data_IF_049973231059
#
_entry.id   IF_049973231059
#
_cell.length_a   1.000
_cell.length_b   1.000
_cell.length_c   1.000
_cell.angle_alpha   90.00
_cell.angle_beta   90.00
_cell.angle_gamma   90.00
#
_symmetry.space_group_name_H-M   'P 1'
#
loop_
_entity.id
_entity.type
_entity.pdbx_description
1 polymer ?
#
# COMPACT_ATOMS: atom_id res chain seq x y z
N UNK A 1 -25.71 -13.85 -7.91
CA UNK A 1 -26.21 -13.11 -7.58
C UNK A 1 -25.22 -12.21 -7.53
N UNK A 2 -24.22 -11.60 -8.14
CA UNK A 2 -23.49 -10.63 -8.07
C UNK A 2 -23.98 -9.94 -7.29
N UNK A 3 -23.48 -9.67 -6.15
CA UNK A 3 -24.00 -8.08 -4.95
C UNK A 3 -22.79 -7.25 -4.74
N UNK A 4 -23.18 -6.42 -5.03
CA UNK A 4 -21.50 -5.24 -4.64
C UNK A 4 -21.32 -5.24 -3.08
N UNK A 5 -20.47 -5.73 -3.20
CA UNK A 5 -19.41 -5.70 -1.79
C UNK A 5 -19.73 -3.80 -0.88
N UNK A 6 -20.42 -3.54 0.02
CA UNK A 6 -20.11 -1.79 0.31
C UNK A 6 -18.35 -1.52 0.25
N UNK A 7 -17.70 -2.69 0.73
CA UNK A 7 -16.16 -2.42 0.78
C UNK A 7 -15.47 -3.24 -0.13
N UNK A 8 -14.07 -2.45 -0.57
CA UNK A 8 -13.51 -3.18 -1.14
C UNK A 8 -11.53 -3.49 0.31
N UNK A 9 -11.48 -4.38 -0.21
CA UNK A 9 -10.39 -5.09 0.83
C UNK A 9 -9.00 -5.52 -0.04
N UNK A 10 -7.67 -4.64 0.00
CA UNK A 10 -6.31 -4.56 -1.05
C UNK A 10 -5.50 -5.25 0.48
N UNK A 11 -5.15 -6.05 -0.92
CA UNK A 11 -3.63 -6.59 -0.41
C UNK A 11 -2.62 -5.88 -0.44
N UNK A 12 -1.87 -5.77 0.30
CA UNK A 12 -0.46 -4.68 0.55
C UNK A 12 0.74 -5.47 0.91
N UNK A 13 1.78 -5.46 -0.02
CA UNK A 13 2.83 -6.03 0.05
C UNK A 13 3.90 -4.98 0.65
N UNK A 14 4.46 -4.55 1.92
CA UNK A 14 5.10 -3.64 2.44
C UNK A 14 7.13 -4.21 2.25
N UNK A 15 7.55 -3.93 1.59
CA UNK A 15 9.52 -4.25 1.61
C UNK A 15 10.13 -3.28 2.57
N UNK A 16 10.72 -3.84 3.25
CA UNK A 16 11.99 -2.83 3.68
C UNK A 16 13.15 -3.60 3.66
N UNK A 17 14.26 -3.48 3.20
CA UNK A 17 15.55 -3.45 2.90
C UNK A 17 16.60 -3.10 4.14
N UNK A 18 16.53 -3.60 4.88
CA UNK A 18 17.85 -2.96 6.11
C UNK A 18 19.34 -2.73 5.37
N UNK A 19 19.70 -3.75 4.19
CA UNK A 19 20.70 -3.61 3.41
C UNK A 19 21.12 -2.59 2.84
N UNK A 20 20.18 -2.59 2.05
CA UNK A 20 19.76 -1.13 1.09
C UNK A 20 19.78 0.07 1.89
N UNK A 21 18.96 0.39 2.77
CA UNK A 21 18.98 1.02 3.66
C UNK A 21 18.55 0.99 5.17
N UNK A 22 20.15 1.07 5.92
CA UNK A 22 19.88 0.64 7.43
C UNK A 22 18.97 1.67 8.22
N UNK A 23 18.57 2.53 7.41
CA UNK A 23 17.32 3.17 8.39
C UNK A 23 15.83 2.83 8.53
N UNK A 24 15.56 1.80 6.98
CA UNK A 24 14.56 1.74 7.24
C UNK A 24 13.36 2.65 6.18
N UNK A 25 13.88 4.06 6.55
CA UNK A 25 12.88 4.93 5.72
C UNK A 25 12.54 4.77 4.19
N UNK A 26 13.34 3.87 3.42
CA UNK A 26 13.26 3.44 1.83
C UNK A 26 12.38 1.68 2.13
N UNK A 27 10.98 2.31 1.83
CA UNK A 27 10.11 0.85 1.59
C UNK A 27 9.46 0.69 0.25
N UNK A 28 9.43 -0.43 -0.40
CA UNK A 28 8.72 -0.70 -1.32
C UNK A 28 7.54 -1.01 -1.05
N UNK A 29 5.91 -0.12 -1.38
CA UNK A 29 4.69 -0.68 -1.24
C UNK A 29 4.20 -1.30 -2.50
N UNK A 30 3.49 -2.34 -2.61
CA UNK A 30 2.85 -3.07 -3.48
C UNK A 30 1.39 -3.50 -3.13
N UNK A 31 0.96 -3.02 -4.26
CA UNK A 31 -0.76 -3.02 -4.00
C UNK A 31 -0.91 -4.38 -4.79
N UNK A 32 -1.24 -5.57 -4.45
CA UNK A 32 -1.41 -7.01 -4.63
C UNK A 32 -2.79 -7.41 -5.48
N UNK A 33 -3.61 -6.56 -5.21
CA UNK A 33 -4.88 -7.15 -5.44
C UNK A 33 -5.72 -6.44 -4.25
N UNK A 34 -6.86 -6.59 -5.05
CA UNK A 34 -8.39 -6.20 -4.50
C UNK A 34 -9.56 -7.38 -3.99
N UNK A 35 -10.01 -7.44 -3.79
CA UNK A 35 -10.85 -8.44 -3.40
C UNK A 35 -12.26 -7.83 -2.37
N UNK A 36 -13.74 -8.21 -3.15
CA UNK A 36 -14.69 -7.64 -2.46
C UNK A 36 -15.06 -8.07 -0.83
N UNK A 37 -14.37 -9.37 -0.39
CA UNK A 37 -14.47 -9.97 1.14
C UNK A 37 -13.47 -10.28 1.50
N UNK A 38 -13.65 -10.12 2.78
CA UNK A 38 -12.48 -9.86 3.69
C UNK A 38 -11.91 -11.14 3.74
N UNK A 39 -12.65 -12.03 3.74
CA UNK A 39 -12.02 -13.66 3.55
C UNK A 39 -11.45 -13.82 2.64
N UNK A 40 -11.51 -13.82 1.53
CA UNK A 40 -11.05 -13.57 0.21
C UNK A 40 -9.41 -12.73 0.26
N UNK A 41 -9.39 -11.33 0.67
CA UNK A 41 -8.71 -10.99 1.21
C UNK A 41 -7.23 -11.74 2.05
N UNK A 42 -7.96 -11.95 3.18
CA UNK A 42 -7.01 -12.64 4.17
C UNK A 42 -6.44 -14.40 3.44
N UNK A 43 -7.18 -15.15 2.48
CA UNK A 43 -6.95 -16.13 1.73
C UNK A 43 -5.68 -15.74 1.14
N UNK A 44 -5.94 -14.63 0.61
CA UNK A 44 -4.54 -13.88 -0.89
C UNK A 44 -3.58 -13.52 -0.21
N UNK A 45 -3.88 -12.75 1.13
CA UNK A 45 -2.81 -12.06 2.05
C UNK A 45 -1.22 -13.28 2.53
N UNK A 46 -2.49 -14.61 3.12
CA UNK A 46 -1.50 -15.89 3.48
C UNK A 46 -0.74 -16.38 2.79
N UNK A 47 -1.19 -16.22 1.02
CA UNK A 47 -0.65 -17.16 -0.07
C UNK A 47 1.13 -16.07 -0.34
N UNK A 48 1.31 -14.60 -0.20
CA UNK A 48 2.16 -13.99 -0.88
C UNK A 48 3.23 -13.97 -0.92
N UNK A 49 3.75 -14.80 -0.07
CA UNK A 49 4.78 -15.02 0.55
C UNK A 49 5.63 -16.18 -0.10
N UNK A 50 4.57 -17.17 -0.38
CA UNK A 50 4.29 -18.76 -0.98
C UNK A 50 4.38 -18.51 -2.44
N UNK A 51 3.86 -17.33 -2.94
CA UNK A 51 3.81 -16.93 -4.39
C UNK A 51 5.40 -16.32 -4.68
N UNK A 52 6.11 -16.02 -3.71
CA UNK A 52 7.46 -15.32 -4.37
C UNK A 52 8.39 -16.20 -3.80
N UNK A 53 8.17 -17.57 -3.72
CA UNK A 53 8.97 -18.86 -3.31
C UNK A 53 9.64 -18.94 -1.88
N UNK A 54 9.04 -18.48 -0.75
CA UNK A 54 9.77 -18.08 0.11
C UNK A 54 9.04 -19.20 1.06
N UNK A 55 8.88 -20.00 2.03
CA UNK A 55 8.81 -20.76 2.71
C UNK A 55 8.89 -20.42 4.76
N UNK A 56 7.92 -20.40 5.49
CA UNK A 56 8.60 -20.21 6.30
C UNK A 56 9.43 -20.28 7.40
N UNK A 57 10.50 -21.40 6.89
CA UNK A 57 11.94 -21.77 7.64
C UNK A 57 12.92 -21.12 6.86
N UNK A 58 12.39 -19.88 5.62
CA UNK A 58 13.72 -19.17 5.47
C UNK A 58 13.59 -17.76 6.21
N UNK A 59 12.82 -17.74 6.96
CA UNK A 59 13.00 -16.34 7.98
C UNK A 59 13.62 -16.20 9.25
N UNK A 60 13.93 -15.31 9.43
CA UNK A 60 14.77 -15.84 10.92
C UNK A 60 13.72 -15.11 11.83
N UNK A 61 12.50 -14.38 11.68
CA UNK A 61 11.42 -14.20 12.03
C UNK A 61 10.41 -14.66 11.42
N UNK A 62 9.18 -15.36 11.29
CA UNK A 62 7.65 -15.04 10.94
C UNK A 62 6.82 -15.69 11.45
N UNK A 63 5.77 -14.71 11.55
CA UNK A 63 4.53 -13.95 12.47
C UNK A 63 3.44 -13.96 11.57
N UNK A 64 2.46 -14.85 12.17
CA UNK A 64 0.89 -14.50 11.44
C UNK A 64 0.16 -14.45 12.49
N UNK A 65 -0.25 -13.18 12.46
CA UNK A 65 -2.25 -12.88 13.04
C UNK A 65 -2.66 -13.22 12.82
N UNK A 66 -2.58 -14.83 13.71
CA UNK A 66 -4.03 -15.87 14.10
C UNK A 66 -5.42 -15.27 14.56
N UNK A 67 -4.80 -14.39 15.43
CA UNK A 67 -6.20 -14.23 16.57
C UNK A 67 -6.87 -12.75 16.34
N UNK A 68 -8.17 -12.70 17.03
CA UNK A 68 -8.62 -11.28 16.78
C UNK A 68 -8.60 -10.57 18.62
N UNK A 69 -7.84 -11.45 19.52
CA UNK A 69 -7.42 -11.26 20.89
C UNK A 69 -5.95 -11.56 21.29
N UNK A 70 -4.75 -10.39 21.48
CA UNK A 70 -3.67 -10.52 21.89
C UNK A 70 -2.79 -9.19 21.40
N UNK A 71 -1.75 -8.75 22.06
CA UNK A 71 -0.60 -7.70 21.91
C UNK A 71 -0.41 -7.96 20.26
N UNK A 72 -0.25 -7.40 19.35
CA UNK A 72 -0.33 -7.88 18.01
C UNK A 72 1.28 -6.77 17.95
N UNK A 73 2.66 -7.20 18.04
CA UNK A 73 3.71 -5.82 17.94
C UNK A 73 4.11 -5.36 16.32
N UNK A 74 2.92 -5.81 15.26
CA UNK A 74 3.62 -5.50 14.11
C UNK A 74 2.85 -4.61 12.96
N UNK A 75 1.61 -3.99 13.94
CA UNK A 75 1.03 -2.74 13.31
C UNK A 75 -0.63 -3.27 12.87
N UNK A 76 -1.29 -2.28 13.40
CA UNK A 76 -2.84 -2.51 12.56
C UNK A 76 -2.87 -3.09 11.10
N UNK A 77 -3.72 -4.23 11.38
CA UNK A 77 -3.95 -4.57 9.27
C UNK A 77 -2.95 -5.62 9.07
N UNK A 78 -1.82 -5.36 9.85
CA UNK A 78 -0.89 -6.81 9.18
C UNK A 78 -1.31 -7.96 9.84
N UNK A 79 -1.04 -9.08 8.35
CA UNK A 79 -1.44 -10.20 8.92
C UNK A 79 -0.38 -11.33 9.10
N UNK A 80 1.12 -10.74 8.31
CA UNK A 80 2.04 -11.98 8.33
C UNK A 80 3.11 -10.65 7.91
N UNK A 81 4.04 -11.03 9.09
CA UNK A 81 5.12 -10.51 9.32
C UNK A 81 6.67 -11.93 8.82
N UNK A 82 7.46 -11.18 8.19
CA UNK A 82 8.44 -11.88 8.31
C UNK A 82 9.75 -11.32 7.86
N UNK A 83 10.93 -11.78 8.26
CA UNK A 83 12.44 -10.79 8.27
C UNK A 83 13.12 -12.35 7.91
N UNK A 84 13.83 -11.82 6.87
CA UNK A 84 14.80 -12.08 5.79
C UNK A 84 15.90 -12.53 6.50
N UNK A 85 16.88 -13.65 6.28
CA UNK A 85 18.30 -13.34 7.19
C UNK A 85 19.00 -12.35 6.34
N UNK A 86 18.88 -12.15 5.62
CA UNK A 86 19.70 -10.67 4.40
C UNK A 86 18.96 -9.19 5.03
N UNK A 87 18.52 -9.19 5.65
CA UNK A 87 17.46 -7.82 6.48
C UNK A 87 16.63 -7.70 5.93
N UNK A 88 15.95 -8.34 5.09
CA UNK A 88 14.61 -7.74 4.15
C UNK A 88 13.62 -8.28 4.90
N UNK A 89 12.51 -7.38 5.51
CA UNK A 89 11.32 -7.32 5.96
C UNK A 89 10.39 -7.08 4.92
N UNK A 90 8.79 -8.34 5.44
CA UNK A 90 8.20 -8.32 4.64
C UNK A 90 6.54 -8.30 5.58
N UNK A 91 6.14 -7.31 5.10
CA UNK A 91 4.59 -7.32 6.24
C UNK A 91 3.58 -7.33 4.98
N UNK A 92 2.55 -8.31 5.09
CA UNK A 92 1.49 -8.49 4.32
C UNK A 92 0.86 -8.03 5.13
N UNK A 93 -0.19 -6.76 4.51
CA UNK A 93 -1.11 -6.08 5.36
C UNK A 93 -2.83 -6.24 4.67
N UNK A 94 -3.87 -5.81 4.70
CA UNK A 94 -5.21 -5.72 4.08
C UNK A 94 -5.83 -4.26 4.94
N UNK A 95 -6.06 -3.62 3.80
CA UNK A 95 -6.85 -2.31 4.04
C UNK A 95 -8.49 -2.25 3.34
N UNK A 96 -9.27 -1.63 3.99
CA UNK A 96 -10.56 -1.87 3.16
C UNK A 96 -10.89 -0.17 3.04
N UNK A 97 -11.23 0.30 1.56
CA UNK A 97 -12.14 1.11 0.86
C UNK A 97 -13.25 1.35 0.94
N UNK A 98 -14.26 2.11 0.64
CA UNK A 98 -15.33 2.01 0.53
C UNK A 98 -15.49 1.71 -1.27
N UNK A 99 -16.69 0.68 -1.82
CA UNK A 99 -16.77 0.48 -3.07
C UNK A 99 -17.79 1.35 -3.63
N UNK A 100 -16.90 2.98 -4.06
CA UNK A 100 -17.66 3.76 -4.75
C UNK A 100 -17.86 3.60 -6.04
N UNK A 101 -16.91 3.15 -6.81
CA UNK A 101 -17.35 2.25 -8.29
C UNK A 101 -18.15 1.33 -8.42
N UNK A 102 -18.87 0.77 -7.25
CA UNK A 102 -19.77 -0.45 -7.49
C UNK A 102 -19.31 -1.54 -8.01
N UNK A 103 -17.83 -2.04 -8.05
CA UNK A 103 -17.54 -3.21 -8.49
C UNK A 103 -18.15 -4.11 -7.79
N UNK A 104 -17.66 -5.32 -8.79
CA UNK A 104 -18.69 -6.79 -8.13
C UNK A 104 -17.30 -7.45 -8.28
N UNK A 105 -17.54 -8.25 -7.16
CA UNK A 105 -16.75 -9.67 -7.33
C UNK A 105 -17.27 -10.58 -7.96
N UNK A 106 -16.48 -11.89 -8.77
CA UNK A 106 -16.62 -12.96 -8.94
C UNK A 106 -16.57 -13.73 -7.42
N UNK A 107 -17.27 -15.23 -7.88
CA UNK A 107 -17.22 -16.63 -6.76
C UNK A 107 -16.02 -16.62 -5.74
N UNK A 108 -14.82 -16.49 -6.43
CA UNK A 108 -13.86 -16.22 -5.42
C UNK A 108 -13.38 -15.15 -4.73
N UNK A 109 -14.61 -13.80 -4.66
CA UNK A 109 -13.66 -12.37 -4.72
C UNK A 109 -13.27 -12.14 -5.09
N UNK A 110 -12.72 -12.30 -6.21
CA UNK A 110 -12.09 -11.03 -6.98
C UNK A 110 -12.67 -10.24 -7.77
N UNK A 111 -12.36 -9.11 -8.28
CA UNK A 111 -12.88 -7.94 -8.57
C UNK A 111 -12.94 -8.12 -10.12
N UNK A 112 -14.28 -8.31 -10.65
CA UNK A 112 -14.85 -8.58 -11.98
C UNK A 112 -14.20 -7.13 -12.99
N UNK A 113 -13.30 -6.90 -13.30
CA UNK A 113 -13.02 -5.68 -13.95
C UNK A 113 -13.59 -5.21 -15.43
N UNK A 114 -14.03 -3.63 -15.58
CA UNK A 114 -15.14 -4.00 -16.76
C UNK A 114 -14.56 -3.93 -17.80
N UNK A 115 -15.14 -4.34 -18.93
CA UNK A 115 -14.92 -4.76 -20.44
C UNK A 115 -13.22 -3.77 -20.79
N UNK A 116 -12.18 -4.01 -21.06
CA UNK A 116 -11.19 -2.81 -21.91
C UNK A 116 -10.45 -2.42 -20.54
N UNK A 117 -10.67 -2.24 -19.04
CA UNK A 117 -9.66 -2.04 -18.24
C UNK A 117 -9.34 -3.37 -17.69
N UNK A 118 -7.29 -2.82 -17.72
CA UNK A 118 -6.03 -4.08 -17.38
C UNK A 118 -6.47 -4.44 -16.01
N UNK A 119 -6.31 -2.73 -15.38
CA UNK A 119 -5.98 -2.95 -13.72
C UNK A 119 -7.04 -1.44 -13.04
N UNK A 120 -6.75 -1.56 -11.89
CA UNK A 120 -7.75 -0.61 -11.13
C UNK A 120 -6.58 0.38 -10.72
N UNK A 121 -6.55 1.44 -10.54
CA UNK A 121 -5.83 3.02 -10.15
C UNK A 121 -6.52 2.91 -8.56
N UNK A 122 -5.07 3.60 -7.48
CA UNK A 122 -5.18 3.51 -6.12
C UNK A 122 -4.92 5.02 -6.19
N UNK A 123 -5.58 5.72 -5.27
CA UNK A 123 -4.72 6.86 -4.62
C UNK A 123 -4.41 6.10 -3.10
N UNK A 124 -2.94 6.75 -2.90
CA UNK A 124 -2.63 6.55 -1.92
C UNK A 124 -2.06 7.53 -0.73
N UNK A 125 -1.93 7.54 0.50
CA UNK A 125 -1.74 8.83 1.42
C UNK A 125 -0.90 8.23 2.05
N UNK A 126 0.95 8.72 1.97
CA UNK A 126 1.91 8.32 2.77
C UNK A 126 2.23 9.18 3.88
N UNK A 127 1.97 9.20 5.13
CA UNK A 127 2.60 10.23 5.87
C UNK A 127 3.70 9.29 6.61
N UNK A 128 4.59 10.95 6.93
CA UNK A 128 5.69 10.58 7.73
C UNK A 128 5.84 11.79 8.90
N UNK A 129 5.90 11.12 10.14
CA UNK A 129 6.62 12.21 11.22
C UNK A 129 7.46 11.95 12.03
N UNK A 130 8.39 13.14 11.24
CA UNK A 130 9.73 12.88 11.49
C UNK A 130 10.06 13.48 13.20
N UNK A 131 9.01 14.00 13.56
CA UNK A 131 9.01 14.04 14.94
C UNK A 131 8.80 13.34 15.80
N UNK A 132 7.98 11.99 15.78
CA UNK A 132 7.89 11.23 16.40
C UNK A 132 9.42 10.31 16.10
N UNK A 133 9.33 10.08 15.05
CA UNK A 133 10.63 9.43 14.18
C UNK A 133 11.46 10.11 13.03
N UNK A 134 12.51 10.84 13.77
CA UNK A 134 13.34 11.02 13.09
C UNK A 134 14.01 10.56 11.94
N UNK A 135 14.23 8.94 12.10
CA UNK A 135 14.34 8.34 10.95
C UNK A 135 13.98 8.42 9.60
N UNK A 136 13.02 8.34 9.83
CA UNK A 136 11.43 7.90 9.16
C UNK A 136 11.12 6.94 8.96
N UNK A 137 11.25 5.55 9.58
CA UNK A 137 11.16 4.60 9.68
C UNK A 137 9.53 4.19 9.60
N UNK A 138 8.76 4.87 10.66
CA UNK A 138 7.73 5.19 11.00
C UNK A 138 6.80 6.05 9.36
N UNK A 139 6.56 5.02 8.54
CA UNK A 139 5.23 5.49 8.05
C UNK A 139 3.85 4.82 7.87
N UNK A 140 3.48 5.58 8.08
CA UNK A 140 1.44 5.31 7.75
C UNK A 140 1.80 5.52 6.62
N UNK A 141 1.08 4.63 6.03
CA UNK A 141 0.40 4.44 4.11
C UNK A 141 -1.04 4.08 4.41
N UNK A 142 -1.98 4.77 3.32
CA UNK A 142 -3.25 4.65 3.78
C UNK A 142 -3.66 4.17 2.12
N UNK A 143 -4.59 3.47 2.05
CA UNK A 143 -5.65 3.63 0.50
C UNK A 143 -6.59 4.64 0.47
N UNK A 144 -6.45 5.52 -0.19
CA UNK A 144 -7.83 6.93 0.08
C UNK A 144 -8.93 6.35 -1.08
N UNK A 145 -8.83 5.65 -2.22
CA UNK A 145 -9.55 5.30 -3.22
C UNK A 145 -9.69 4.43 -3.99
N UNK A 146 -10.00 3.52 -4.40
CA UNK A 146 -10.11 2.79 -5.68
C UNK A 146 -10.70 3.10 -6.97
N UNK A 147 -10.39 3.08 -8.50
CA UNK A 147 -10.94 3.72 -9.78
C UNK A 147 -10.50 3.43 -10.40
N UNK A 148 -11.32 3.00 -11.40
CA UNK A 148 -11.53 2.02 -12.69
C UNK A 148 -10.59 2.90 -13.61
N UNK A 149 -10.57 4.18 -13.64
CA UNK A 149 -9.63 5.57 -14.59
C UNK A 149 -8.89 5.96 -14.02
N UNK A 150 -7.38 6.06 -14.64
CA UNK A 150 -6.63 7.02 -14.07
C UNK A 150 -7.47 8.54 -13.67
N UNK A 151 -7.71 9.16 -14.77
CA UNK A 151 -8.48 10.42 -14.83
C UNK A 151 -9.05 10.58 -13.39
N UNK A 152 -9.94 9.77 -12.79
CA UNK A 152 -11.01 9.45 -12.15
C UNK A 152 -9.79 9.58 -10.53
N UNK A 153 -9.26 8.58 -10.96
CA UNK A 153 -8.16 8.78 -9.24
C UNK A 153 -7.13 9.82 -9.48
N UNK A 154 -6.16 10.33 -10.30
CA UNK A 154 -6.02 11.91 -10.70
C UNK A 154 -6.49 12.42 -9.96
N UNK A 155 -7.81 12.94 -10.49
CA UNK A 155 -8.88 14.33 -10.05
C UNK A 155 -9.63 14.13 -8.23
N UNK A 156 -9.46 12.45 -7.74
CA UNK A 156 -9.57 12.62 -6.78
C UNK A 156 -8.34 12.67 -5.50
N UNK A 157 -7.14 12.64 -6.10
CA UNK A 157 -5.85 12.62 -5.26
C UNK A 157 -5.16 13.97 -5.45
N UNK A 158 -6.00 14.58 -6.66
CA UNK A 158 -5.56 16.16 -6.28
C UNK A 158 -6.55 17.09 -5.59
N UNK A 159 -7.52 16.68 -4.84
CA UNK A 159 -8.65 17.26 -3.78
C UNK A 159 -8.45 16.31 -2.75
N UNK A 160 -7.31 15.54 -2.21
CA UNK A 160 -7.53 15.11 -1.05
C UNK A 160 -7.11 15.83 -0.15
N UNK A 161 -6.28 16.74 -0.50
CA UNK A 161 -5.40 17.49 0.40
C UNK A 161 -5.70 19.23 0.46
N UNK A 162 -6.12 19.47 1.23
CA UNK A 162 -6.02 21.20 1.40
C UNK A 162 -4.80 22.31 1.57
N UNK A 163 -4.48 22.82 0.12
CA UNK A 163 -3.10 23.86 -0.19
C UNK A 163 -2.88 24.13 1.60
N UNK A 164 -4.05 24.61 2.09
CA UNK A 164 -4.46 25.92 3.55
C UNK A 164 -3.93 25.33 4.48
N UNK A 165 -3.96 23.69 4.75
CA UNK A 165 -3.52 23.12 5.46
C UNK A 165 -2.08 22.99 6.16
N UNK A 166 -1.55 23.44 5.04
CA UNK A 166 0.60 22.73 5.32
C UNK A 166 1.00 24.11 4.69
N UNK A 167 1.94 23.97 6.11
CA UNK A 167 3.50 25.02 5.33
C UNK A 167 4.09 24.95 4.06
N UNK A 168 3.79 23.99 3.57
CA UNK A 168 4.66 23.58 2.60
C UNK A 168 3.50 22.34 1.31
N UNK A 169 3.40 23.03 -0.27
CA UNK A 169 2.78 21.98 -0.99
C UNK A 169 3.09 22.75 -2.30
N UNK A 170 3.37 21.16 -2.67
CA UNK A 170 3.63 21.18 -4.12
C UNK A 170 3.16 19.86 -5.16
N UNK A 171 3.21 20.47 -6.38
CA UNK A 171 2.54 19.76 -7.23
C UNK A 171 3.27 19.43 -8.29
N UNK A 172 3.59 18.63 -9.65
CA UNK A 172 4.53 18.62 -10.63
C UNK A 172 4.50 19.82 -11.57
N UNK A 173 3.04 20.30 -11.80
CA UNK A 173 2.81 21.51 -12.50
C UNK A 173 3.21 22.65 -11.73
N UNK A 174 3.51 23.01 -10.24
CA UNK A 174 3.29 24.36 -9.80
C UNK A 174 5.06 23.92 -9.76
N UNK A 175 6.21 22.79 -9.41
CA UNK A 175 7.65 23.06 -9.41
C UNK A 175 7.82 23.32 -11.00
N UNK A 176 8.80 24.65 -10.71
CA UNK A 176 10.17 24.79 -11.91
C UNK A 176 11.09 24.04 -11.98
N UNK A 177 10.95 23.34 -11.14
CA UNK A 177 12.39 22.53 -10.77
C UNK A 177 12.20 20.75 -11.18
N UNK A 178 13.14 19.97 -11.28
CA UNK A 178 12.44 18.77 -11.33
C UNK A 178 11.85 18.33 -10.40
N UNK A 179 11.21 17.66 -10.90
CA UNK A 179 10.24 16.75 -9.50
C UNK A 179 10.59 15.52 -9.00
N UNK A 180 11.06 15.96 -7.45
CA UNK A 180 11.83 14.78 -6.85
C UNK A 180 11.92 13.72 -6.28
N UNK A 181 9.93 13.48 -5.92
CA UNK A 181 9.19 12.60 -5.64
C UNK A 181 8.81 11.67 -6.16
N UNK A 182 8.97 11.96 -7.40
CA UNK A 182 8.86 10.56 -8.52
C UNK A 182 7.18 10.75 -9.41
N UNK A 183 7.40 9.82 -10.41
CA UNK A 183 6.40 10.65 -11.12
C UNK A 183 5.03 9.71 -11.44
N UNK A 184 4.62 9.05 -10.46
CA UNK A 184 3.44 8.24 -9.51
C UNK A 184 3.36 9.34 -8.54
N UNK A 185 3.53 10.11 -8.01
CA UNK A 185 3.19 11.28 -6.80
C UNK A 185 2.88 12.82 -7.76
N UNK A 186 1.29 13.06 -7.17
CA UNK A 186 0.45 14.07 -7.33
C UNK A 186 0.58 15.31 -7.03
N UNK A 187 1.00 15.17 -4.95
CA UNK A 187 1.17 16.14 -4.43
C UNK A 187 2.16 15.52 -3.24
N UNK A 188 3.41 16.26 -2.91
CA UNK A 188 3.85 16.46 -1.77
C UNK A 188 3.57 18.05 -0.55
N UNK A 189 3.12 17.69 0.66
CA UNK A 189 2.70 18.43 0.97
C UNK A 189 3.46 18.51 2.50
N UNK A 190 4.07 19.55 3.22
CA UNK A 190 5.02 19.91 4.79
C UNK A 190 3.66 20.07 5.50
N UNK A 191 3.48 19.70 6.49
CA UNK A 191 2.93 20.54 7.86
C UNK A 191 3.37 21.81 8.54
N UNK A 192 2.66 22.20 9.00
CA UNK A 192 3.60 23.27 10.02
C UNK A 192 4.49 22.25 11.21
N UNK A 193 3.93 21.31 11.62
CA UNK A 193 4.87 20.54 12.66
C UNK A 193 5.94 19.63 11.98
N UNK A 194 6.51 19.77 10.36
CA UNK A 194 6.92 19.22 9.58
C UNK A 194 6.91 17.28 9.66
N UNK A 195 5.34 16.97 9.87
CA UNK A 195 5.22 15.99 9.17
C UNK A 195 4.80 16.12 7.68
N UNK A 196 5.26 14.68 7.02
CA UNK A 196 5.67 14.74 5.61
C UNK A 196 4.48 14.31 4.87
N UNK A 197 3.32 14.63 4.20
CA UNK A 197 2.34 14.21 3.75
C UNK A 197 2.57 13.86 1.86
N UNK A 198 2.47 12.61 1.38
CA UNK A 198 2.44 12.42 -0.29
C UNK A 198 1.68 11.71 -0.50
N UNK A 199 1.11 12.50 -1.76
CA UNK A 199 -0.43 11.63 -2.10
C UNK A 199 0.55 10.84 -3.85
N UNK A 200 0.23 9.81 -4.02
CA UNK A 200 0.21 9.05 -5.22
C UNK A 200 -0.80 8.28 -6.17
N UNK A 201 -0.61 8.25 -7.25
CA UNK A 201 -1.66 7.52 -7.81
C UNK A 201 -0.87 6.24 -8.36
N UNK A 202 -1.27 5.24 -7.79
CA UNK A 202 -0.69 3.12 -8.11
C UNK A 202 -1.28 3.11 -8.72
N UNK A 203 -1.35 1.73 -9.36
CA UNK A 203 -1.72 0.53 -10.14
C UNK A 203 -1.04 -0.76 -9.64
N UNK A 204 -1.74 -2.00 -9.79
CA UNK A 204 -1.26 -2.94 -9.70
C UNK A 204 0.19 -3.00 -10.26
N UNK A 205 1.06 -3.56 -9.78
CA UNK A 205 2.49 -3.94 -10.43
C UNK A 205 3.05 -4.64 -9.73
N UNK A 206 3.66 -5.60 -11.32
CA UNK A 206 4.16 -7.28 -10.76
C UNK A 206 5.93 -6.91 -10.56
N UNK A 207 6.09 -5.81 -9.86
CA UNK A 207 7.42 -5.37 -10.10
C UNK A 207 7.61 -6.01 -8.88
N UNK A 208 6.81 -6.58 -7.71
CA UNK A 208 7.58 -7.26 -6.91
C UNK A 208 7.99 -8.50 -6.78
N UNK A 209 7.55 -9.12 -8.14
CA UNK A 209 8.35 -10.28 -8.09
C UNK A 209 10.03 -10.02 -8.27
N UNK A 210 10.58 -8.83 -7.93
CA UNK A 210 11.92 -8.76 -8.08
C UNK A 210 12.56 -8.96 -6.67
N UNK A 211 11.88 -9.61 -5.55
CA UNK A 211 11.95 -9.96 -4.23
C UNK A 211 11.61 -11.69 -4.49
N UNK A 212 11.49 -11.92 -5.51
CA UNK A 212 11.15 -13.57 -5.40
C UNK A 212 12.37 -14.17 -4.91
N UNK A 213 12.58 -15.41 -4.48
CA UNK A 213 13.94 -15.79 -3.78
C UNK A 213 14.13 -16.18 -5.03
N UNK A 214 15.42 -16.24 -4.79
CA UNK A 214 16.58 -16.71 -6.22
C UNK A 214 17.10 -18.20 -5.39
N UNK A 215 16.70 -19.26 -6.33
CA UNK A 215 16.81 -20.69 -5.69
C UNK A 215 18.72 -20.32 -6.71
#
# INVERSE_FOLDING_TARGET
MSNSSELLYHVILSVIDFHLDPSGAKRSIYILGTRTTLDAAKDSAFRVLHTLRYEPEDFIEYAVHSSHTGDWAYGNGVLVYAKAPAGQVFQISIQATPNTEQLLGDSDGSIMLPQGIPSLYYVTQTVIDYNKDRTGCVQEMQIEGTFVHRADANNAARKLLDPLDYAEYDTPDKMKEEWPYGDDVVAHAVAETGENTTVEVKTVVDTHYKYEKVV
#
